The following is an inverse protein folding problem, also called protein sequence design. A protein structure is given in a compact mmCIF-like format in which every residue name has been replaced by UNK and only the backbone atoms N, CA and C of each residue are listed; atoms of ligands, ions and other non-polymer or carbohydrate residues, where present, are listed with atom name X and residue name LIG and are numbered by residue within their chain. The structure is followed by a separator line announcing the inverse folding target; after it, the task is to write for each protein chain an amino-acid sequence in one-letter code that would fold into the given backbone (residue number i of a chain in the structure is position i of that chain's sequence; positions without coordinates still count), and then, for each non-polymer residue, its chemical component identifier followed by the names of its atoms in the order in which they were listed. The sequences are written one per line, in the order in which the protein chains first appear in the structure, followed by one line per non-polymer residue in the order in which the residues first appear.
data_IF_534221276491
#
_entry.id   IF_534221276491
#
_cell.length_a   1.000
_cell.length_b   1.000
_cell.length_c   1.000
_cell.angle_alpha   90.00
_cell.angle_beta   90.00
_cell.angle_gamma   90.00
#
_symmetry.space_group_name_H-M   'P 1'
#
loop_
_entity.id
_entity.type
_entity.pdbx_description
1 polymer ?
#
# COMPACT_ATOMS: atom_id res chain seq x y z
N UNK A 1 -50.78 12.19 -5.06
CA UNK A 1 -49.64 13.25 -4.51
C UNK A 1 -49.71 13.20 -2.92
N UNK A 2 -49.44 13.06 -2.45
CA UNK A 2 -49.87 13.26 -0.70
C UNK A 2 -48.09 13.86 -0.17
N UNK A 3 -48.46 15.05 -0.40
CA UNK A 3 -47.88 15.57 0.40
C UNK A 3 -47.43 15.92 2.12
N UNK A 4 -46.30 14.60 2.58
CA UNK A 4 -46.88 14.58 4.23
C UNK A 4 -45.63 15.69 4.59
N UNK A 5 -46.32 16.77 4.87
CA UNK A 5 -45.92 17.77 5.57
C UNK A 5 -45.31 17.65 7.18
N UNK A 6 -43.76 17.29 7.29
CA UNK A 6 -43.54 17.12 8.67
C UNK A 6 -43.49 18.39 9.79
N UNK A 7 -45.12 18.87 10.26
CA UNK A 7 -44.91 19.78 11.00
C UNK A 7 -43.80 19.02 12.35
N UNK A 8 -42.19 19.72 12.48
CA UNK A 8 -41.49 19.54 14.01
C UNK A 8 -42.01 20.66 14.86
N UNK A 9 -42.60 20.43 15.66
CA UNK A 9 -43.05 21.32 16.96
C UNK A 9 -42.25 20.73 17.84
N UNK A 10 -41.13 22.76 17.82
CA UNK A 10 -40.49 22.71 19.11
C UNK A 10 -41.24 23.15 20.32
N UNK A 11 -41.25 22.27 21.39
CA UNK A 11 -42.06 22.63 22.75
C UNK A 11 -40.70 23.51 23.29
N UNK A 12 -41.60 25.18 23.89
CA UNK A 12 -40.58 25.64 24.41
C UNK A 12 -40.80 25.72 25.80
N UNK A 13 -41.34 24.55 26.04
CA UNK A 13 -40.97 24.50 27.58
C UNK A 13 -39.76 24.09 28.17
N UNK A 14 -38.80 24.25 27.61
CA UNK A 14 -37.49 23.53 27.98
C UNK A 14 -37.07 23.99 29.27
N UNK A 15 -36.95 22.90 30.42
CA UNK A 15 -36.44 23.31 31.34
C UNK A 15 -35.09 23.77 31.01
N UNK A 16 -34.36 24.71 31.01
CA UNK A 16 -33.19 25.39 31.11
C UNK A 16 -31.94 24.39 31.74
N UNK A 17 -31.68 23.35 31.95
CA UNK A 17 -30.66 22.16 31.85
C UNK A 17 -29.73 23.00 30.65
N UNK A 18 -28.85 24.06 31.27
CA UNK A 18 -27.85 24.76 30.40
C UNK A 18 -26.94 23.34 30.23
N UNK A 19 -27.04 22.96 28.63
CA UNK A 19 -25.94 22.03 28.15
C UNK A 19 -24.89 22.47 28.55
N UNK A 20 -24.53 20.99 29.59
CA UNK A 20 -23.03 21.23 30.37
C UNK A 20 -21.81 21.65 29.34
N UNK A 21 -21.30 22.74 29.08
CA UNK A 21 -20.17 23.15 28.45
C UNK A 21 -19.14 21.99 28.34
N UNK A 22 -18.92 21.74 28.69
CA UNK A 22 -17.66 20.27 29.65
C UNK A 22 -18.73 19.28 28.40
N UNK A 23 -19.73 18.68 28.28
CA UNK A 23 -20.24 18.00 27.61
C UNK A 23 -20.29 18.26 25.63
N UNK A 24 -20.48 19.51 25.65
CA UNK A 24 -20.58 20.11 24.12
C UNK A 24 -18.96 19.86 23.91
N UNK A 25 -18.43 20.72 24.53
CA UNK A 25 -16.65 20.66 24.26
C UNK A 25 -16.38 19.17 24.35
N UNK A 26 -16.39 17.93 24.73
CA UNK A 26 -16.14 16.93 24.68
C UNK A 26 -16.92 16.25 23.28
N UNK A 27 -17.75 15.97 23.12
CA UNK A 27 -18.77 15.58 21.75
C UNK A 27 -17.88 16.31 20.55
N UNK A 28 -17.40 17.90 20.84
CA UNK A 28 -16.89 18.50 19.75
C UNK A 28 -15.31 17.92 19.44
N UNK A 29 -14.70 17.50 20.36
CA UNK A 29 -13.39 16.60 20.26
C UNK A 29 -13.61 15.39 19.43
N UNK A 30 -14.39 14.53 20.09
CA UNK A 30 -14.75 13.42 19.59
C UNK A 30 -14.85 13.65 18.05
N UNK A 31 -15.68 14.25 17.79
CA UNK A 31 -16.24 15.33 16.08
C UNK A 31 -14.62 14.69 15.22
N UNK A 32 -14.22 15.73 15.76
CA UNK A 32 -12.78 16.70 15.75
C UNK A 32 -11.92 15.06 15.37
N UNK A 33 -11.52 14.68 16.50
CA UNK A 33 -11.01 12.65 16.45
C UNK A 33 -11.26 11.84 15.09
N UNK A 34 -12.60 11.94 14.96
CA UNK A 34 -13.47 11.01 14.02
C UNK A 34 -12.67 11.60 12.44
N UNK A 35 -13.33 13.07 12.43
CA UNK A 35 -12.62 13.49 11.38
C UNK A 35 -11.26 13.11 10.91
N UNK A 36 -10.28 13.49 11.96
CA UNK A 36 -8.77 13.21 11.70
C UNK A 36 -8.59 11.44 10.99
N UNK A 37 -8.91 10.88 11.85
CA UNK A 37 -9.14 9.67 11.76
C UNK A 37 -9.21 8.98 10.26
N UNK A 38 -10.57 9.32 9.72
CA UNK A 38 -11.10 9.40 8.38
C UNK A 38 -9.85 9.48 7.85
N UNK A 39 -9.70 11.18 8.13
CA UNK A 39 -8.73 11.81 6.79
C UNK A 39 -7.31 10.65 6.95
N UNK A 40 -6.73 10.95 7.78
CA UNK A 40 -5.42 9.91 7.98
C UNK A 40 -5.73 8.33 7.17
N UNK A 41 -6.89 7.50 7.17
CA UNK A 41 -7.03 6.60 6.63
C UNK A 41 -7.30 6.90 4.89
N UNK A 42 -8.05 7.80 5.08
CA UNK A 42 -7.88 8.12 3.39
C UNK A 42 -6.42 8.33 2.74
N UNK A 43 -5.76 8.96 3.71
CA UNK A 43 -4.44 9.00 3.07
C UNK A 43 -3.88 8.48 3.13
N UNK A 44 -3.53 7.53 4.14
CA UNK A 44 -2.76 5.93 3.86
C UNK A 44 -3.58 5.25 2.86
N UNK A 45 -4.42 4.95 2.49
CA UNK A 45 -4.86 4.03 1.33
C UNK A 45 -4.75 4.71 0.06
N UNK A 46 -4.59 6.01 0.15
CA UNK A 46 -4.02 6.63 -1.43
C UNK A 46 -2.72 6.49 -1.40
N UNK A 47 -1.61 6.58 -0.43
CA UNK A 47 -0.20 6.48 -0.24
C UNK A 47 -0.26 4.84 -0.88
N UNK A 48 -0.44 4.11 0.27
CA UNK A 48 -0.57 2.72 -0.13
C UNK A 48 -0.59 2.03 -1.92
N UNK A 49 -2.03 2.67 -1.97
CA UNK A 49 -1.89 2.49 -3.66
C UNK A 49 -1.37 3.01 -4.72
N UNK A 50 -0.36 4.09 -4.42
CA UNK A 50 -0.03 5.09 -4.92
C UNK A 50 1.81 4.71 -5.28
N UNK A 51 1.81 3.81 -3.92
CA UNK A 51 3.15 2.89 -4.05
C UNK A 51 3.24 1.30 -4.17
N UNK A 52 2.24 1.08 -4.46
CA UNK A 52 1.60 -0.43 -5.19
C UNK A 52 2.01 0.35 -6.89
N UNK A 53 1.20 1.42 -7.36
CA UNK A 53 1.45 1.40 -8.52
C UNK A 53 3.18 1.82 -8.96
N UNK A 54 3.34 2.75 -8.56
CA UNK A 54 4.58 3.28 -8.68
C UNK A 54 5.85 1.84 -8.61
N UNK A 55 5.50 0.62 -7.50
CA UNK A 55 6.39 -0.35 -8.08
C UNK A 55 5.88 -1.41 -9.65
N UNK A 56 4.81 -1.43 -9.65
CA UNK A 56 4.30 -2.36 -10.98
C UNK A 56 4.74 -1.27 -12.09
N UNK A 57 5.00 -0.17 -12.12
CA UNK A 57 5.27 0.49 -13.78
C UNK A 57 6.92 0.63 -13.08
N UNK A 58 7.62 0.13 -12.30
CA UNK A 58 8.99 -0.07 -12.23
C UNK A 58 9.50 -1.03 -12.54
N UNK A 59 8.46 -2.33 -12.45
CA UNK A 59 9.05 -3.59 -13.22
C UNK A 59 8.40 -3.34 -13.95
N UNK A 60 7.37 -3.19 -14.79
CA UNK A 60 7.02 -2.84 -16.22
C UNK A 60 7.74 -2.32 -17.44
N UNK A 61 8.21 -1.27 -16.67
CA UNK A 61 9.37 -0.16 -17.72
C UNK A 61 10.48 -0.83 -17.29
N UNK A 62 11.31 -1.33 -16.36
CA UNK A 62 12.65 -1.77 -16.42
C UNK A 62 12.83 -3.36 -15.70
N UNK A 63 11.95 -3.84 -16.25
CA UNK A 63 12.59 -5.34 -16.16
C UNK A 63 11.81 -6.30 -17.39
N UNK A 64 12.45 -7.47 -17.49
CA UNK A 64 12.33 -8.36 -18.82
C UNK A 64 11.45 -9.49 -18.12
N UNK A 65 10.50 -10.08 -18.48
CA UNK A 65 9.88 -11.44 -18.33
C UNK A 65 10.88 -12.46 -17.44
N UNK A 66 11.81 -12.44 -18.11
CA UNK A 66 13.44 -13.33 -17.76
C UNK A 66 13.92 -13.16 -16.44
N UNK A 67 13.81 -12.03 -16.28
CA UNK A 67 14.65 -11.04 -14.96
C UNK A 67 13.03 -11.08 -13.94
N UNK A 68 11.96 -10.69 -14.26
CA UNK A 68 11.26 -11.16 -13.37
C UNK A 68 11.27 -12.16 -12.71
N UNK A 69 11.23 -12.93 -13.62
CA UNK A 69 11.47 -14.58 -12.88
C UNK A 69 12.56 -15.24 -12.13
N UNK A 70 13.71 -14.25 -12.45
CA UNK A 70 15.02 -14.44 -11.68
C UNK A 70 14.52 -14.26 -10.37
N UNK A 71 13.87 -12.90 -9.56
CA UNK A 71 13.46 -12.33 -8.89
C UNK A 71 12.36 -13.49 -8.28
N UNK A 72 11.13 -14.02 -8.75
CA UNK A 72 10.68 -14.95 -8.50
C UNK A 72 11.62 -16.65 -8.33
N UNK A 73 12.76 -17.00 -8.26
CA UNK A 73 13.44 -17.76 -8.30
C UNK A 73 13.87 -17.62 -7.25
N UNK A 74 14.45 -16.38 -6.80
CA UNK A 74 14.82 -15.93 -5.64
C UNK A 74 14.21 -15.93 -4.09
N UNK A 75 12.78 -16.02 -4.33
CA UNK A 75 11.64 -16.15 -3.38
C UNK A 75 11.09 -17.81 -3.64
N UNK A 76 11.74 -18.33 -4.81
CA UNK A 76 11.34 -20.13 -4.55
C UNK A 76 9.80 -19.97 -4.88
N UNK A 77 9.02 -19.23 -5.82
CA UNK A 77 8.08 -18.66 -6.26
C UNK A 77 7.68 -19.37 -7.36
N UNK A 78 8.81 -19.61 -8.32
CA UNK A 78 8.59 -19.47 -9.61
C UNK A 78 7.80 -20.46 -10.26
N UNK A 79 7.66 -21.73 -9.48
CA UNK A 79 7.03 -23.20 -9.39
C UNK A 79 5.39 -22.62 -9.90
N UNK A 80 4.64 -21.64 -9.21
CA UNK A 80 3.61 -21.02 -9.13
C UNK A 80 3.28 -20.38 -10.53
N UNK A 81 4.73 -19.74 -10.89
CA UNK A 81 4.72 -18.66 -12.06
C UNK A 81 4.68 -19.62 -13.16
N UNK A 82 5.36 -21.06 -13.39
CA UNK A 82 6.02 -21.58 -14.34
C UNK A 82 4.61 -22.67 -14.61
N UNK A 83 4.23 -23.29 -13.20
CA UNK A 83 3.01 -24.03 -13.80
C UNK A 83 1.80 -23.78 -14.15
N UNK A 84 1.57 -22.05 -14.05
CA UNK A 84 0.22 -21.08 -14.39
C UNK A 84 0.33 -20.31 -15.92
N UNK A 85 1.81 -20.27 -16.53
CA UNK A 85 2.03 -19.69 -17.74
C UNK A 85 1.71 -18.21 -17.29
N UNK A 86 1.81 -18.02 -16.26
CA UNK A 86 1.23 -16.25 -16.40
C UNK A 86 2.32 -15.42 -17.24
N UNK A 87 1.39 -14.18 -17.75
CA UNK A 87 1.98 -13.15 -18.47
C UNK A 87 2.58 -12.48 -17.79
N UNK A 88 3.33 -11.35 -18.47
CA UNK A 88 4.29 -10.36 -17.78
C UNK A 88 3.39 -9.58 -16.73
N UNK A 89 2.62 -9.39 -16.53
CA UNK A 89 1.23 -8.23 -16.03
C UNK A 89 1.15 -9.58 -14.54
N UNK A 90 0.93 -10.28 -14.88
CA UNK A 90 0.37 -11.15 -13.65
C UNK A 90 1.40 -11.60 -13.00
N UNK A 91 2.81 -11.78 -13.97
CA UNK A 91 3.75 -12.29 -12.86
C UNK A 91 4.52 -11.17 -11.86
N UNK A 92 4.29 -9.40 -12.12
CA UNK A 92 4.09 -8.64 -12.13
C UNK A 92 3.47 -8.24 -10.16
N UNK A 93 1.90 -8.61 -10.69
CA UNK A 93 1.12 -8.44 -9.41
C UNK A 93 1.22 -9.52 -8.16
N UNK A 94 1.89 -10.68 -9.27
CA UNK A 94 1.91 -11.38 -8.14
C UNK A 94 3.61 -11.63 -7.33
N UNK A 95 4.36 -10.29 -7.89
CA UNK A 95 5.32 -9.98 -7.42
C UNK A 95 5.23 -9.15 -6.14
N UNK A 96 4.55 -8.51 -6.61
CA UNK A 96 4.35 -7.10 -5.59
C UNK A 96 3.60 -7.30 -4.58
N UNK A 97 2.20 -8.92 -4.40
CA UNK A 97 1.65 -9.10 -3.47
C UNK A 97 2.15 -10.16 -2.65
N UNK A 98 3.04 -11.04 -3.01
CA UNK A 98 4.31 -11.21 -2.65
C UNK A 98 5.36 -10.70 -1.43
N UNK A 99 5.75 -9.52 -2.30
CA UNK A 99 6.77 -8.51 -1.37
C UNK A 99 5.96 -7.48 -0.44
N UNK A 100 4.66 -7.39 -0.57
CA UNK A 100 3.47 -6.14 0.40
C UNK A 100 3.51 -7.08 1.50
N UNK A 101 3.30 -8.60 1.51
CA UNK A 101 3.33 -9.75 3.13
C UNK A 101 4.19 -9.24 3.62
N UNK A 102 3.82 -9.02 4.57
CA UNK A 102 4.61 -9.00 5.80
C UNK A 102 5.58 -9.93 6.90
N UNK A 103 5.02 -11.09 6.13
CA UNK A 103 5.64 -12.61 6.74
C UNK A 103 7.27 -12.54 5.43
N UNK A 104 6.98 -11.94 4.18
CA UNK A 104 8.24 -11.95 3.28
C UNK A 104 8.75 -11.03 4.05
N UNK A 105 8.71 -9.87 4.51
CA UNK A 105 9.23 -8.33 4.82
C UNK A 105 10.92 -8.72 4.50
N UNK A 106 11.78 -9.53 5.41
CA UNK A 106 12.51 -9.77 5.26
C UNK A 106 13.64 -10.34 4.49
N UNK A 107 12.72 -11.37 3.48
CA UNK A 107 13.28 -11.64 2.33
C UNK A 107 13.43 -10.95 1.27
N UNK A 108 12.57 -10.16 0.96
CA UNK A 108 12.03 -8.62 0.39
C UNK A 108 13.30 -8.02 0.92
N UNK A 109 13.53 -7.14 1.75
CA UNK A 109 14.41 -6.76 2.22
C UNK A 109 16.08 -7.17 1.56
N UNK A 110 16.28 -8.09 2.30
CA UNK A 110 17.22 -9.14 1.44
C UNK A 110 17.70 -8.92 0.25
N UNK A 111 16.08 -9.17 -0.58
CA UNK A 111 16.78 -9.11 -2.37
C UNK A 111 17.35 -7.85 -2.42
N UNK A 112 16.56 -6.59 -2.07
CA UNK A 112 16.86 -5.71 -2.24
C UNK A 112 18.30 -5.21 -2.20
N UNK A 113 18.34 -5.50 -0.99
CA UNK A 113 19.92 -5.17 -0.47
C UNK A 113 21.39 -5.93 -0.95
N UNK A 114 20.76 -7.16 -1.78
CA UNK A 114 21.80 -7.82 -2.80
C UNK A 114 21.85 -7.62 -4.14
N UNK A 115 20.38 -6.80 -4.55
CA UNK A 115 20.91 -6.15 -5.85
C UNK A 115 21.22 -4.90 -6.22
N UNK A 116 20.99 -4.12 -5.04
CA UNK A 116 21.71 -2.87 -4.77
C UNK A 116 23.16 -3.03 -4.76
N UNK A 117 24.12 -4.27 -3.93
CA UNK A 117 25.20 -4.71 -3.62
C UNK A 117 26.04 -4.64 -5.48
N UNK A 118 25.16 -5.58 -6.30
CA UNK A 118 25.41 -6.34 -7.21
C UNK A 118 25.76 -5.33 -7.97
N UNK A 119 24.77 -4.21 -8.48
CA UNK A 119 24.64 -3.15 -8.75
C UNK A 119 25.88 -1.95 -8.55
N UNK A 120 26.28 -2.24 -7.55
CA UNK A 120 27.54 -1.11 -6.61
C UNK A 120 29.17 -2.01 -7.86
N UNK A 121 29.19 -2.99 -7.34
CA UNK A 121 29.69 -4.18 -8.23
C UNK A 121 29.82 -3.80 -9.42
N UNK A 122 29.14 -3.99 -10.29
CA UNK A 122 28.59 -3.76 -12.00
C UNK A 122 29.47 -2.78 -12.21
N UNK A 123 29.20 -1.59 -11.78
CA UNK A 123 29.75 0.30 -11.39
C UNK A 123 31.35 0.32 -11.25
N UNK A 124 31.54 -0.60 -10.11
CA UNK A 124 32.88 -0.40 -10.17
C UNK A 124 33.83 -1.10 -10.90
N UNK A 125 35.12 -0.39 -11.09
CA UNK A 125 36.07 -0.30 -12.55
C UNK A 125 36.73 -1.98 -12.09
N UNK A 126 37.19 -2.23 -10.83
CA UNK A 126 37.84 -3.35 -10.82
C UNK A 126 37.16 -4.54 -10.53
N UNK A 127 36.10 -4.58 -9.73
CA UNK A 127 35.24 -5.66 -9.20
C UNK A 127 34.18 -6.08 -10.39
N UNK A 128 33.84 -5.56 -11.20
CA UNK A 128 33.04 -5.78 -12.55
C UNK A 128 33.50 -6.52 -13.30
N UNK A 129 34.83 -6.71 -13.39
CA UNK A 129 36.01 -7.83 -14.08
C UNK A 129 35.72 -9.26 -13.60
N UNK A 130 35.05 -9.14 -12.50
CA UNK A 130 35.30 -10.58 -11.65
C UNK A 130 33.77 -10.93 -11.28
N UNK A 131 32.65 -10.49 -11.84
CA UNK A 131 31.75 -10.45 -11.79
C UNK A 131 30.80 -11.40 -13.16
N UNK A 132 30.58 -12.67 -13.36
CA UNK A 132 30.13 -13.71 -14.26
C UNK A 132 29.20 -12.54 -14.91
N UNK A 133 28.94 -12.54 -16.15
CA UNK A 133 27.78 -11.85 -16.79
C UNK A 133 26.22 -12.58 -16.33
N UNK A 134 25.59 -12.19 -15.75
CA UNK A 134 24.27 -12.58 -15.53
C UNK A 134 22.94 -11.85 -15.85
#
# INVERSE_FOLDING_TARGET
MNNNNINIVIDENSNNEELNNTELESLLKEIEYAHVNDFLMYQNNVNYSSKMLAKSMDYEMNYTIKQLIRICDYYGITKDIKANKLKKDEIISFLIDFEENENNTMIVYKREQFWYYMNEMKNDKFMKKFLLLW
#
